data_IF_602290555319
#
_entry.id   IF_602290555319
#
_cell.length_a   1.000
_cell.length_b   1.000
_cell.length_c   1.000
_cell.angle_alpha   90.00
_cell.angle_beta   90.00
_cell.angle_gamma   90.00
#
_symmetry.space_group_name_H-M   'P 1'
#
loop_
_entity.id
_entity.type
_entity.pdbx_description
1 polymer ?
#
# COMPACT_ATOMS: atom_id res chain seq x y z
N UNK A 1 19.72 -31.62 10.38
CA UNK A 1 18.10 -30.66 10.84
C UNK A 1 18.45 -29.62 9.50
N UNK A 2 17.53 -29.19 8.86
CA UNK A 2 17.39 -28.44 7.42
C UNK A 2 16.21 -26.83 8.17
N UNK A 3 16.98 -26.02 7.63
CA UNK A 3 16.12 -24.44 7.86
C UNK A 3 15.10 -24.61 7.12
N UNK A 4 13.83 -24.51 8.06
CA UNK A 4 12.46 -24.42 7.02
C UNK A 4 11.95 -23.16 7.12
N UNK A 5 12.05 -22.07 6.49
CA UNK A 5 11.17 -21.05 6.07
C UNK A 5 10.04 -21.14 6.44
N UNK A 6 9.33 -19.96 7.08
CA UNK A 6 8.08 -19.56 7.82
C UNK A 6 6.93 -20.01 6.73
N UNK A 7 5.47 -20.96 6.64
CA UNK A 7 4.97 -21.07 6.34
C UNK A 7 4.48 -19.64 5.53
N UNK A 8 3.40 -19.04 4.88
CA UNK A 8 2.89 -18.04 4.74
C UNK A 8 1.99 -18.40 3.31
N UNK A 9 0.53 -17.65 3.11
CA UNK A 9 -0.50 -17.29 2.08
C UNK A 9 0.04 -16.91 1.02
N UNK A 10 0.14 -17.10 -0.02
CA UNK A 10 1.12 -16.36 -1.70
C UNK A 10 0.15 -15.28 -1.52
N UNK A 11 -0.75 -14.74 -1.20
CA UNK A 11 -2.07 -13.30 -1.45
C UNK A 11 -1.33 -12.82 -0.21
N UNK A 12 -1.43 -13.19 1.15
CA UNK A 12 -1.09 -12.34 1.98
C UNK A 12 -0.07 -10.85 1.51
N UNK A 13 -0.76 -9.79 2.38
CA UNK A 13 0.04 -8.19 2.31
C UNK A 13 1.28 -8.79 3.18
N UNK A 14 2.80 -8.19 3.31
CA UNK A 14 3.78 -7.47 3.85
C UNK A 14 3.41 -6.80 4.92
N UNK A 15 2.52 -7.03 5.62
CA UNK A 15 2.77 -5.81 6.66
C UNK A 15 2.90 -6.65 8.13
N UNK A 16 3.45 -5.63 8.72
CA UNK A 16 4.40 -5.92 10.28
C UNK A 16 3.97 -4.86 10.91
N UNK A 17 3.45 -5.64 12.25
CA UNK A 17 4.08 -7.00 12.53
C UNK A 17 3.15 -8.29 12.46
N UNK A 18 1.88 -8.05 11.73
CA UNK A 18 1.12 -9.68 11.44
C UNK A 18 0.55 -9.09 10.04
N UNK A 19 1.21 -9.86 8.96
CA UNK A 19 0.17 -9.70 7.72
C UNK A 19 -0.94 -10.17 7.97
N UNK A 20 -1.76 -9.47 6.48
CA UNK A 20 -3.15 -9.68 6.56
C UNK A 20 -3.24 -10.87 5.18
N UNK A 21 -4.50 -11.35 5.27
CA UNK A 21 -4.88 -12.07 3.73
C UNK A 21 -6.34 -11.46 4.21
N UNK A 22 -6.45 -10.87 2.55
CA UNK A 22 -7.84 -10.41 2.31
C UNK A 22 -8.03 -11.75 1.20
N UNK A 23 -9.43 -12.54 1.64
CA UNK A 23 -9.95 -13.43 1.17
C UNK A 23 -10.94 -13.04 0.08
N UNK A 24 -10.73 -11.71 -0.71
CA UNK A 24 -12.02 -11.35 -2.06
C UNK A 24 -10.79 -11.33 -2.94
N UNK A 25 -9.72 -10.93 -2.60
CA UNK A 25 -8.43 -11.18 -3.98
C UNK A 25 -7.62 -12.62 -3.80
N UNK A 26 -8.52 -13.72 -3.20
CA UNK A 26 -7.75 -14.92 -3.37
C UNK A 26 -8.61 -15.24 -4.66
N UNK A 27 -8.09 -15.40 -6.00
CA UNK A 27 -9.04 -15.98 -7.22
C UNK A 27 -9.11 -17.84 -6.72
N UNK A 28 -10.62 -17.88 -7.06
CA UNK A 28 -11.55 -19.34 -7.29
C UNK A 28 -11.45 -20.05 -5.77
N UNK A 29 -11.30 -20.78 -5.72
CA UNK A 29 -11.92 -21.71 -4.69
C UNK A 29 -11.20 -22.46 -3.64
N UNK A 30 -9.94 -22.01 -3.88
CA UNK A 30 -8.82 -22.53 -3.03
C UNK A 30 -7.54 -20.97 -2.80
N UNK A 31 -6.68 -20.84 -1.84
CA UNK A 31 -6.03 -20.15 -1.17
C UNK A 31 -4.69 -21.31 -1.40
N UNK A 32 -3.59 -20.61 -1.71
CA UNK A 32 -2.13 -21.39 -1.51
C UNK A 32 -1.40 -20.76 -0.16
N UNK A 33 -0.88 -22.04 0.54
CA UNK A 33 0.45 -21.78 1.17
C UNK A 33 1.36 -21.81 1.15
N UNK A 34 2.77 -21.34 0.71
CA UNK A 34 4.28 -21.16 -0.05
C UNK A 34 4.97 -21.57 1.30
N UNK A 35 6.08 -22.22 1.20
CA UNK A 35 7.18 -21.58 1.71
C UNK A 35 8.49 -22.30 0.71
N UNK A 36 9.91 -21.21 0.54
CA UNK A 36 10.69 -21.76 0.15
C UNK A 36 11.74 -22.79 0.17
N UNK A 37 11.34 -23.86 1.03
CA UNK A 37 12.01 -24.68 1.75
C UNK A 37 11.96 -25.46 0.18
N UNK A 38 13.10 -26.43 -0.13
CA UNK A 38 13.25 -27.50 -1.23
C UNK A 38 12.80 -28.57 -0.29
N UNK A 39 12.08 -29.30 -1.15
CA UNK A 39 11.68 -30.64 -0.70
C UNK A 39 12.00 -31.81 -1.74
N UNK A 40 12.47 -32.28 -0.75
CA UNK A 40 13.29 -33.68 -1.14
C UNK A 40 12.29 -34.92 -1.66
N UNK A 41 12.77 -36.20 -2.22
CA UNK A 41 11.74 -37.38 -2.42
C UNK A 41 11.94 -37.90 -1.05
N UNK A 42 10.52 -38.62 0.14
CA UNK A 42 10.59 -39.06 1.27
C UNK A 42 10.28 -38.12 2.24
N UNK A 43 10.27 -36.81 1.77
CA UNK A 43 10.01 -36.03 2.66
C UNK A 43 8.83 -36.40 3.19
N UNK A 44 8.60 -36.06 4.53
CA UNK A 44 6.98 -36.31 4.96
C UNK A 44 6.84 -34.66 5.28
N UNK A 45 5.65 -34.24 4.93
CA UNK A 45 5.44 -32.77 5.49
C UNK A 45 4.11 -32.69 6.12
N UNK A 46 3.98 -31.66 6.86
CA UNK A 46 2.98 -31.53 7.78
C UNK A 46 2.54 -29.80 7.48
N UNK A 47 1.57 -29.22 7.12
CA UNK A 47 1.21 -27.90 6.67
C UNK A 47 0.14 -27.70 7.63
N UNK A 48 -0.28 -27.03 8.85
CA UNK A 48 -1.24 -26.31 9.70
C UNK A 48 -1.81 -25.54 9.83
N UNK A 49 -2.87 -24.87 9.81
CA UNK A 49 -3.63 -23.64 10.10
C UNK A 49 -4.46 -24.32 11.16
N UNK A 50 -4.53 -23.11 12.17
CA UNK A 50 -5.02 -22.83 13.24
C UNK A 50 -5.34 -21.67 13.69
N UNK A 51 -7.04 -21.87 14.04
CA UNK A 51 -7.10 -20.67 15.06
C UNK A 51 -6.38 -20.24 16.06
N UNK A 52 -6.84 -19.07 16.13
CA UNK A 52 -5.62 -18.40 17.13
C UNK A 52 -6.57 -17.90 18.36
N UNK A 53 -7.97 -17.97 18.04
CA UNK A 53 -9.08 -17.63 19.56
C UNK A 53 -9.31 -18.96 20.61
N UNK A 54 -8.48 -18.57 21.81
CA UNK A 54 -8.74 -19.32 23.00
C UNK A 54 -10.18 -19.91 23.02
N UNK A 55 -10.48 -21.01 23.37
CA UNK A 55 -12.14 -21.49 23.48
C UNK A 55 -12.88 -20.95 22.27
N UNK A 56 -12.76 -21.01 21.49
CA UNK A 56 -13.34 -21.23 20.25
C UNK A 56 -13.08 -22.64 19.63
N UNK A 57 -14.06 -23.69 19.21
CA UNK A 57 -13.41 -24.74 18.38
C UNK A 57 -13.60 -24.54 17.42
N UNK A 58 -12.78 -23.39 16.30
CA UNK A 58 -12.15 -23.38 15.68
C UNK A 58 -10.91 -23.92 14.69
N UNK A 59 -11.58 -24.86 14.10
CA UNK A 59 -11.59 -25.95 13.49
C UNK A 59 -9.87 -25.93 12.84
N UNK A 60 -9.26 -26.75 13.24
CA UNK A 60 -7.59 -26.97 12.67
C UNK A 60 -7.34 -27.45 11.04
N UNK A 61 -7.03 -26.94 9.89
CA UNK A 61 -6.74 -27.67 8.74
C UNK A 61 -5.40 -28.06 8.87
N UNK A 62 -5.18 -29.50 8.77
CA UNK A 62 -4.01 -29.75 8.73
C UNK A 62 -4.39 -31.00 6.94
N UNK A 63 -2.99 -31.10 6.28
CA UNK A 63 -2.40 -31.18 5.51
C UNK A 63 -1.04 -31.79 5.51
N UNK A 64 -0.96 -33.13 5.44
CA UNK A 64 0.24 -33.86 5.17
C UNK A 64 0.19 -34.95 4.28
N UNK A 65 1.69 -35.19 3.83
CA UNK A 65 2.04 -35.69 2.62
C UNK A 65 3.64 -36.10 2.24
N UNK A 66 3.66 -37.75 1.24
CA UNK A 66 4.90 -38.07 1.22
C UNK A 66 5.35 -37.34 0.17
N UNK A 67 6.73 -36.95 -0.08
CA UNK A 67 7.42 -36.07 -1.29
C UNK A 67 7.25 -37.15 -2.21
N UNK A 68 7.13 -37.34 -3.88
CA UNK A 68 7.32 -38.59 -4.24
C UNK A 68 8.74 -38.33 -5.66
N UNK A 69 8.87 -36.43 -5.53
CA UNK A 69 9.60 -36.56 -6.62
C UNK A 69 10.29 -34.71 -5.85
N UNK A 70 11.43 -34.76 -6.08
CA UNK A 70 12.18 -33.68 -5.93
C UNK A 70 11.30 -32.10 -5.92
N UNK A 71 11.44 -30.99 -4.94
CA UNK A 71 10.82 -29.54 -5.25
C UNK A 71 11.26 -28.21 -5.06
N UNK A 72 11.58 -27.37 -6.03
CA UNK A 72 12.15 -26.27 -5.48
C UNK A 72 11.67 -25.38 -4.38
N UNK A 73 10.38 -25.69 -3.83
CA UNK A 73 9.74 -25.36 -2.64
C UNK A 73 8.27 -26.03 -2.26
N UNK A 74 7.72 -25.65 -1.46
CA UNK A 74 6.22 -26.28 -1.13
C UNK A 74 5.87 -25.29 -1.13
N UNK A 75 4.03 -25.59 -2.08
CA UNK A 75 2.91 -25.35 -2.51
C UNK A 75 1.59 -26.20 -1.97
N UNK A 76 1.37 -25.64 -1.41
CA UNK A 76 -0.15 -26.63 -0.27
C UNK A 76 -1.45 -25.91 -0.67
N UNK A 77 -2.50 -26.25 -1.42
CA UNK A 77 -3.94 -25.65 -1.35
C UNK A 77 -4.78 -25.75 -0.17
N UNK A 78 -5.65 -24.87 0.06
CA UNK A 78 -6.58 -25.14 1.24
C UNK A 78 -7.80 -24.59 0.32
N UNK A 79 -9.07 -24.93 1.06
CA UNK A 79 -10.34 -24.29 0.16
C UNK A 79 -10.82 -23.40 1.13
N UNK A 80 -10.58 -22.24 -0.10
CA UNK A 80 -11.02 -20.88 0.22
C UNK A 80 -11.72 -20.78 1.79
N UNK A 81 -13.06 -21.58 1.42
CA UNK A 81 -14.35 -21.58 2.99
C UNK A 81 -13.79 -21.81 3.84
N UNK A 82 -12.58 -22.22 4.53
CA UNK A 82 -11.98 -22.95 5.79
C UNK A 82 -11.09 -21.32 6.07
N UNK A 83 -10.39 -20.78 5.09
CA UNK A 83 -9.82 -19.56 5.32
C UNK A 83 -11.21 -18.90 5.84
N UNK A 84 -11.81 -18.26 5.04
CA UNK A 84 -13.02 -17.43 5.49
C UNK A 84 -13.57 -17.73 6.34
N UNK A 85 -13.51 -18.81 7.32
CA UNK A 85 -14.29 -18.92 8.36
C UNK A 85 -14.16 -18.70 9.17
N UNK A 86 -12.43 -17.84 9.39
CA UNK A 86 -11.94 -17.12 10.41
C UNK A 86 -11.67 -15.67 9.79
N UNK A 87 -12.54 -15.20 9.05
CA UNK A 87 -12.77 -13.73 8.42
C UNK A 87 -13.11 -13.14 9.64
N UNK A 88 -12.15 -11.57 10.11
CA UNK A 88 -12.65 -10.99 11.25
C UNK A 88 -11.90 -11.84 12.56
N UNK A 89 -10.73 -12.52 12.28
CA UNK A 89 -10.01 -13.26 13.14
C UNK A 89 -8.90 -13.05 12.78
N UNK A 90 -7.33 -13.67 13.83
CA UNK A 90 -5.92 -14.00 13.03
C UNK A 90 -6.16 -16.23 13.07
N UNK A 91 -5.18 -16.18 12.39
CA UNK A 91 -5.23 -17.80 12.09
C UNK A 91 -3.19 -18.26 12.48
N UNK A 92 -2.98 -18.94 12.76
CA UNK A 92 -1.46 -19.88 13.36
C UNK A 92 -1.43 -20.41 12.30
N UNK A 93 -0.08 -20.19 11.55
CA UNK A 93 0.26 -21.10 10.22
C UNK A 93 2.01 -21.98 10.83
N UNK A 94 1.55 -23.09 10.31
CA UNK A 94 2.85 -24.25 11.54
C UNK A 94 3.14 -25.09 9.67
N UNK A 95 4.50 -25.32 9.70
CA UNK A 95 5.17 -26.34 8.94
C UNK A 95 6.29 -27.13 9.54
N UNK A 96 5.89 -28.22 8.96
CA UNK A 96 7.20 -29.54 9.50
C UNK A 96 7.36 -30.03 8.88
N UNK A 97 8.55 -30.81 8.89
CA UNK A 97 9.35 -31.59 7.57
C UNK A 97 9.93 -32.64 8.50
N UNK A 98 9.70 -33.91 7.85
CA UNK A 98 10.70 -35.17 8.55
C UNK A 98 11.18 -35.58 7.38
N UNK A 99 12.67 -35.57 7.60
CA UNK A 99 13.36 -36.02 6.24
C UNK A 99 14.43 -36.85 6.73
N UNK A 100 14.48 -38.13 6.31
CA UNK A 100 15.52 -39.01 6.93
C UNK A 100 14.77 -39.46 8.89
N UNK A 101 13.97 -39.44 9.01
CA UNK A 101 13.28 -39.04 10.46
C UNK A 101 13.99 -38.19 11.52
N UNK A 102 14.76 -37.12 10.83
CA UNK A 102 15.09 -35.65 11.55
C UNK A 102 13.76 -34.76 10.95
N UNK A 103 13.13 -34.25 12.26
CA UNK A 103 12.19 -33.26 12.21
C UNK A 103 12.78 -32.30 11.73
N UNK A 104 12.25 -30.94 11.25
CA UNK A 104 12.67 -29.97 11.27
C UNK A 104 11.41 -29.42 11.58
N UNK A 105 11.53 -27.70 12.01
CA UNK A 105 9.95 -27.22 12.37
C UNK A 105 10.27 -25.83 11.87
N UNK A 106 9.43 -24.76 11.10
CA UNK A 106 9.59 -23.61 10.36
C UNK A 106 8.77 -22.83 12.02
N UNK A 107 9.62 -21.40 11.73
CA UNK A 107 8.97 -20.39 13.17
C UNK A 107 7.09 -20.33 12.45
N UNK A 108 6.64 -20.28 13.52
CA UNK A 108 5.24 -19.94 13.61
C UNK A 108 4.63 -18.87 12.85
N UNK A 109 3.70 -18.40 11.90
CA UNK A 109 3.48 -16.88 12.12
C UNK A 109 1.81 -16.81 12.38
N UNK A 110 1.54 -15.50 13.02
CA UNK A 110 0.13 -15.34 12.69
C UNK A 110 0.03 -14.25 11.56
N UNK A 111 -1.19 -14.89 11.43
CA UNK A 111 -1.90 -14.08 10.25
C UNK A 111 -3.27 -13.79 10.32
N UNK A 112 -3.43 -12.29 10.17
CA UNK A 112 -4.83 -11.91 10.17
C UNK A 112 -6.03 -12.15 8.39
N UNK A 113 -6.97 -12.62 9.09
CA UNK A 113 -8.04 -12.80 8.11
C UNK A 113 -8.99 -11.85 7.61
N UNK A 114 -9.07 -11.03 6.99
CA UNK A 114 -10.05 -9.68 6.81
C UNK A 114 -10.14 -8.87 7.78
N UNK A 115 -9.25 -8.76 9.12
CA UNK A 115 -9.30 -7.87 9.53
C UNK A 115 -8.61 -6.44 10.06
N UNK A 116 -7.95 -6.15 7.98
CA UNK A 116 -7.72 -5.11 8.01
C UNK A 116 -8.17 -4.51 6.37
N UNK A 117 -7.96 -3.42 6.23
CA UNK A 117 -8.55 -3.05 5.42
C UNK A 117 -6.74 -3.34 3.71
N UNK A 118 -7.03 -4.31 3.09
CA UNK A 118 -6.20 -4.74 1.93
C UNK A 118 -6.26 -3.83 1.27
N UNK A 119 -5.18 -2.42 1.19
CA UNK A 119 -5.04 -2.29 -0.11
C UNK A 119 -3.84 -3.04 -0.59
N UNK A 120 -4.22 -3.91 -1.51
CA UNK A 120 -3.50 -3.88 -2.14
C UNK A 120 -2.59 -2.68 -3.27
N UNK A 121 -1.34 -1.66 -2.95
CA UNK A 121 -0.91 -0.68 -3.74
C UNK A 121 -1.19 -1.10 -5.41
N UNK A 122 -2.28 -0.42 -5.71
CA UNK A 122 -2.69 -0.28 -7.44
C UNK A 122 -1.09 -0.47 -7.90
N UNK A 123 -0.74 -1.14 -9.26
CA UNK A 123 0.47 -0.42 -9.43
C UNK A 123 0.12 0.77 -10.19
N UNK A 124 1.24 1.77 -9.76
CA UNK A 124 1.39 3.31 -9.13
C UNK A 124 -0.19 3.85 -9.66
N UNK A 125 -0.54 4.47 -8.04
CA UNK A 125 -1.96 5.25 -8.25
C UNK A 125 -1.14 6.00 -8.60
N UNK A 126 -2.31 6.71 -10.15
CA UNK A 126 -1.60 8.27 -10.36
C UNK A 126 -3.35 8.95 -10.70
N UNK A 127 -3.36 9.97 -10.37
CA UNK A 127 -4.94 10.72 -10.28
C UNK A 127 -4.35 12.33 -11.34
N UNK A 128 -4.83 11.37 -12.55
CA UNK A 128 -5.06 12.18 -14.05
C UNK A 128 -6.12 13.35 -14.13
N UNK A 129 -7.53 13.43 -13.01
CA UNK A 129 -8.13 14.33 -13.21
C UNK A 129 -9.27 13.86 -14.35
N UNK A 130 -9.04 12.93 -15.36
CA UNK A 130 -9.67 13.15 -16.62
C UNK A 130 -11.68 13.27 -16.44
N UNK A 131 -11.46 12.40 -15.82
CA UNK A 131 -12.81 12.00 -15.31
C UNK A 131 -13.98 13.32 -14.58
N UNK A 132 -13.25 14.63 -14.79
CA UNK A 132 -13.50 16.11 -14.66
C UNK A 132 -13.94 15.77 -12.90
N UNK A 133 -13.65 14.92 -12.50
CA UNK A 133 -13.91 15.10 -10.62
C UNK A 133 -12.09 15.10 -9.41
N UNK A 134 -12.27 15.35 -8.34
CA UNK A 134 -11.07 15.50 -7.77
C UNK A 134 -10.33 14.02 -7.31
N UNK A 135 -11.25 13.24 -7.74
CA UNK A 135 -10.52 11.55 -7.73
C UNK A 135 -10.51 11.37 -5.95
N UNK A 136 -10.92 11.57 -5.48
CA UNK A 136 -10.80 11.57 -4.02
C UNK A 136 -10.07 13.06 -3.02
N UNK A 137 -9.19 13.29 -3.57
CA UNK A 137 -8.46 14.50 -3.02
C UNK A 137 -9.44 15.92 -2.69
N UNK A 138 -9.39 16.41 -1.45
CA UNK A 138 -9.78 17.30 -0.57
C UNK A 138 -9.19 18.28 -0.46
N UNK A 139 -9.52 19.58 -0.93
CA UNK A 139 -8.76 20.85 -0.67
C UNK A 139 -8.41 21.11 0.91
N UNK A 140 -7.40 22.29 1.21
CA UNK A 140 -6.63 21.95 2.42
C UNK A 140 -7.01 23.74 2.76
N UNK A 141 -6.84 23.99 3.88
CA UNK A 141 -6.49 25.39 4.52
C UNK A 141 -7.40 26.50 3.97
N UNK A 142 -6.40 27.51 2.64
CA UNK A 142 -6.95 28.97 2.63
C UNK A 142 -7.51 28.00 1.05
N UNK A 143 -7.80 26.68 0.77
CA UNK A 143 -7.99 26.22 -0.60
C UNK A 143 -9.18 25.65 -0.38
N UNK A 144 -9.91 25.71 0.66
CA UNK A 144 -11.24 24.82 0.80
C UNK A 144 -12.62 26.58 0.80
N UNK A 145 -13.53 25.68 0.13
CA UNK A 145 -14.65 26.60 0.08
C UNK A 145 -14.95 26.82 -1.03
N UNK A 146 -14.61 26.05 -2.74
CA UNK A 146 -14.96 26.21 -4.23
C UNK A 146 -14.17 26.78 -4.85
N UNK A 147 -13.02 27.13 -4.22
CA UNK A 147 -11.68 27.87 -4.90
C UNK A 147 -10.74 26.56 -5.92
N UNK A 148 -10.09 25.85 -5.30
CA UNK A 148 -10.03 23.81 -6.66
C UNK A 148 -11.06 24.01 -7.03
N UNK A 149 -11.01 24.17 -8.40
CA UNK A 149 -11.63 23.45 -9.63
C UNK A 149 -11.14 22.76 -10.42
N UNK A 150 -11.44 21.42 -10.98
CA UNK A 150 -11.76 20.69 -12.41
C UNK A 150 -11.71 21.05 -13.33
N UNK A 151 -10.68 22.03 -14.20
CA UNK A 151 -10.96 22.16 -15.36
C UNK A 151 -10.11 22.03 -16.61
N UNK A 152 -10.50 21.20 -17.52
CA UNK A 152 -9.97 20.86 -18.87
C UNK A 152 -8.78 19.76 -18.58
N UNK A 153 -9.59 19.17 -17.49
CA UNK A 153 -8.93 17.47 -16.70
C UNK A 153 -7.38 17.92 -15.58
N UNK A 154 -7.38 19.19 -15.05
CA UNK A 154 -6.57 19.45 -14.17
C UNK A 154 -6.84 20.20 -13.15
N UNK A 155 -6.20 20.06 -11.98
CA UNK A 155 -7.09 21.00 -11.01
C UNK A 155 -6.37 22.28 -11.04
N UNK A 156 -7.77 23.20 -10.84
CA UNK A 156 -7.09 24.66 -11.29
C UNK A 156 -7.38 25.31 -9.94
N UNK A 157 -5.96 25.93 -9.25
CA UNK A 157 -6.10 26.92 -8.36
C UNK A 157 -6.15 28.12 -8.90
N UNK A 158 -6.95 28.96 -8.81
CA UNK A 158 -7.48 30.76 -9.25
C UNK A 158 -8.15 31.58 -8.01
N UNK A 159 -7.58 32.08 -7.42
CA UNK A 159 -7.75 32.96 -6.19
C UNK A 159 -6.61 33.99 -6.18
N UNK A 160 -7.70 35.28 -6.07
CA UNK A 160 -7.37 36.69 -6.22
C UNK A 160 -6.66 37.28 -4.92
N UNK A 161 -5.77 37.60 -4.62
CA UNK A 161 -5.06 38.33 -3.51
C UNK A 161 -5.60 37.62 -2.21
N UNK A 162 -4.53 38.01 -1.17
CA UNK A 162 -4.02 38.00 0.09
C UNK A 162 -4.49 36.52 0.82
N UNK A 163 -5.18 35.56 0.55
CA UNK A 163 -5.82 34.59 1.31
C UNK A 163 -4.73 33.70 1.15
N UNK A 164 -4.14 32.98 0.28
CA UNK A 164 -3.30 32.08 0.06
C UNK A 164 -1.84 32.51 0.72
N UNK A 165 -1.95 32.08 2.29
CA UNK A 165 -0.33 32.08 3.23
C UNK A 165 0.01 30.59 2.91
N UNK A 166 1.32 30.17 3.22
CA UNK A 166 1.97 29.50 3.29
C UNK A 166 0.91 27.99 3.94
N UNK A 167 0.32 27.00 2.99
CA UNK A 167 -0.80 26.20 3.39
C UNK A 167 -0.85 25.20 2.11
N UNK A 168 -1.22 23.87 2.90
CA UNK A 168 -1.55 22.58 2.27
C UNK A 168 -2.65 22.66 1.26
N UNK A 169 -2.44 22.61 -0.33
CA UNK A 169 -3.39 23.27 -1.54
C UNK A 169 -4.60 22.13 -1.39
N UNK A 170 -4.19 21.09 -1.38
CA UNK A 170 -5.06 19.38 -1.22
C UNK A 170 -3.99 18.47 -0.78
N UNK A 171 -4.76 17.39 -0.12
CA UNK A 171 -4.86 16.18 0.57
C UNK A 171 -5.52 14.97 0.03
N UNK A 172 -5.03 14.07 -0.09
CA UNK A 172 -6.09 12.83 -0.26
C UNK A 172 -4.87 11.66 1.26
N UNK A 173 -6.12 10.90 1.49
CA UNK A 173 -5.81 9.79 2.54
C UNK A 173 -5.22 8.39 1.54
N UNK A 174 -4.37 8.24 1.76
CA UNK A 174 -3.62 6.83 0.75
C UNK A 174 -3.16 5.42 2.03
N UNK A 175 -3.44 4.77 1.48
CA UNK A 175 -3.05 3.57 2.36
C UNK A 175 -1.38 2.99 2.09
N UNK A 176 -0.71 2.81 2.99
CA UNK A 176 0.79 2.12 3.22
C UNK A 176 1.02 1.21 3.81
N UNK A 177 2.24 0.90 3.55
CA UNK A 177 2.63 -0.63 4.30
C UNK A 177 3.90 -0.67 4.53
N UNK A 178 3.81 -0.83 6.55
CA UNK A 178 5.16 -0.47 7.36
C UNK A 178 6.49 -1.20 6.65
N UNK A 179 7.38 -0.30 6.17
CA UNK A 179 8.68 -0.33 5.95
C UNK A 179 8.74 -0.39 4.05
N UNK A 180 7.81 -0.36 3.80
CA UNK A 180 7.74 0.10 2.09
C UNK A 180 8.12 1.69 1.99
N UNK A 181 8.78 1.59 1.13
CA UNK A 181 9.75 3.15 0.55
C UNK A 181 8.43 3.43 -0.89
N UNK A 182 7.78 4.44 -0.87
CA UNK A 182 7.11 4.87 -2.13
C UNK A 182 7.50 6.56 -2.85
N UNK A 183 7.76 6.08 -4.07
CA UNK A 183 7.99 7.28 -5.13
C UNK A 183 6.59 8.17 -4.68
N UNK A 184 6.35 9.50 -4.81
CA UNK A 184 5.87 10.65 -5.21
C UNK A 184 5.89 10.93 -6.31
N UNK A 185 4.89 11.51 -7.13
CA UNK A 185 5.41 12.95 -8.01
C UNK A 185 3.76 13.82 -8.04
N UNK A 186 4.38 14.84 -8.71
CA UNK A 186 3.14 15.85 -9.89
C UNK A 186 3.33 16.35 -10.44
N UNK A 187 2.52 16.76 -11.42
CA UNK A 187 2.85 17.96 -12.26
C UNK A 187 2.09 19.25 -12.09
N UNK A 188 2.89 20.28 -12.16
CA UNK A 188 2.35 21.62 -11.88
C UNK A 188 2.65 22.86 -12.57
N UNK A 189 1.82 23.72 -12.82
CA UNK A 189 2.41 24.99 -13.98
C UNK A 189 1.26 26.05 -13.76
N UNK A 190 1.61 27.30 -14.63
CA UNK A 190 0.32 28.29 -14.43
C UNK A 190 0.95 28.71 -15.78
N UNK A 191 -1.12 29.21 -16.46
CA UNK A 191 -1.17 30.10 -17.26
C UNK A 191 -0.61 31.26 -17.35
N UNK A 192 -0.03 32.01 -16.09
CA UNK A 192 0.41 33.01 -16.34
C UNK A 192 1.73 33.23 -17.18
N UNK A 193 2.04 34.95 -17.81
CA UNK A 193 2.91 34.90 -18.21
C UNK A 193 4.20 35.40 -17.78
N UNK A 194 3.67 35.62 -16.13
CA UNK A 194 4.79 35.58 -15.39
C UNK A 194 5.09 34.30 -14.02
N UNK A 195 5.89 34.39 -13.49
CA UNK A 195 5.79 33.41 -12.72
C UNK A 195 5.27 33.86 -11.04
N UNK A 196 3.63 33.10 -10.59
CA UNK A 196 3.10 33.89 -9.68
C UNK A 196 4.12 33.98 -8.01
N UNK A 197 4.74 32.93 -8.41
CA UNK A 197 6.31 32.58 -7.11
C UNK A 197 5.78 31.94 -6.66
N UNK A 198 4.88 30.60 -6.64
CA UNK A 198 4.58 29.56 -6.01
C UNK A 198 5.87 28.50 -5.73
N UNK A 199 5.39 28.11 -4.67
CA UNK A 199 6.60 27.13 -4.34
C UNK A 199 6.12 25.90 -3.96
N UNK A 200 6.02 24.83 -4.83
CA UNK A 200 5.27 23.53 -4.39
C UNK A 200 5.66 22.51 -3.89
N UNK A 201 5.66 22.08 -2.92
CA UNK A 201 6.17 20.54 -1.90
C UNK A 201 5.45 19.65 -2.03
N UNK A 202 5.69 17.93 -2.49
CA UNK A 202 5.36 16.86 -1.94
C UNK A 202 5.22 16.99 -0.57
N UNK A 203 3.92 16.10 0.38
CA UNK A 203 4.34 16.15 1.95
C UNK A 203 3.50 14.32 2.43
N UNK A 204 4.07 13.98 3.02
CA UNK A 204 2.89 12.78 4.12
C UNK A 204 2.75 12.74 5.43
N UNK A 205 1.29 12.97 5.61
CA UNK A 205 1.41 13.50 7.10
C UNK A 205 1.57 14.72 7.54
N UNK A 206 1.80 16.07 7.01
CA UNK A 206 2.01 17.20 7.05
C UNK A 206 3.63 17.37 6.74
N UNK A 207 4.80 16.58 6.44
CA UNK A 207 6.12 16.17 6.55
C UNK A 207 6.14 16.60 5.29
N UNK A 208 7.24 17.39 5.00
CA UNK A 208 8.29 17.33 3.61
C UNK A 208 8.94 15.85 2.97
N UNK A 209 8.17 15.50 1.65
CA UNK A 209 8.54 13.90 1.60
C UNK A 209 9.91 14.42 0.09
N UNK A 210 10.02 15.55 -0.25
CA UNK A 210 10.64 15.99 -1.26
C UNK A 210 10.89 17.69 -0.83
N UNK A 211 12.26 18.07 -2.45
CA UNK A 211 12.34 19.19 -2.49
C UNK A 211 11.15 20.19 -3.01
N UNK A 212 11.54 21.62 -2.32
CA UNK A 212 10.35 22.42 -2.70
C UNK A 212 11.03 23.24 -4.10
N UNK A 213 10.19 23.00 -5.48
CA UNK A 213 10.61 23.73 -6.40
C UNK A 213 9.54 24.74 -6.87
N UNK A 214 9.49 25.91 -7.44
CA UNK A 214 9.05 27.11 -8.03
C UNK A 214 8.21 26.73 -9.04
N UNK A 215 6.78 27.26 -9.21
CA UNK A 215 6.14 27.07 -10.64
C UNK A 215 6.50 27.91 -11.11
N UNK A 216 6.92 27.92 -12.57
CA UNK A 216 6.61 28.95 -13.45
C UNK A 216 6.06 28.64 -14.99
N UNK A 217 6.01 29.97 -15.45
CA UNK A 217 5.14 30.07 -16.80
C UNK A 217 5.92 28.86 -17.79
N UNK A 218 4.77 28.74 -18.43
CA UNK A 218 4.94 26.98 -19.76
C UNK A 218 6.08 26.41 -19.48
N UNK A 219 6.45 26.09 -18.44
CA UNK A 219 6.94 24.81 -17.79
C UNK A 219 6.24 23.71 -16.69
N UNK A 220 6.07 22.43 -17.25
CA UNK A 220 5.70 21.89 -16.66
C UNK A 220 6.47 21.21 -15.18
N UNK A 221 6.51 21.29 -14.46
CA UNK A 221 7.01 21.26 -13.34
C UNK A 221 6.71 19.66 -13.07
N UNK A 222 7.96 18.40 -12.59
CA UNK A 222 7.97 17.27 -11.69
C UNK A 222 8.46 17.63 -10.77
N UNK A 223 7.20 17.87 -9.82
CA UNK A 223 7.36 17.66 -8.63
C UNK A 223 7.89 16.28 -8.05
N UNK A 224 8.82 16.21 -6.99
CA UNK A 224 8.63 14.54 -6.56
C UNK A 224 9.37 14.61 -5.31
N UNK A 225 9.09 13.28 -4.46
CA UNK A 225 9.33 12.78 -3.04
C UNK A 225 9.45 11.45 -2.66
N UNK A 226 10.00 10.76 -2.14
CA UNK A 226 10.39 9.59 -1.14
C UNK A 226 9.75 9.55 0.18
N UNK A 227 8.82 8.25 0.59
CA UNK A 227 8.47 8.28 1.80
C UNK A 227 8.70 6.97 2.26
N UNK A 228 9.16 6.31 3.21
CA UNK A 228 9.16 5.04 3.73
C UNK A 228 8.18 5.01 4.73
N UNK A 229 7.47 4.20 4.49
CA UNK A 229 6.41 4.34 5.78
C UNK A 229 6.37 3.37 7.09
N UNK A 230 6.95 4.45 8.28
CA UNK A 230 6.91 3.53 9.56
C UNK A 230 5.70 2.57 10.19
N UNK A 231 5.04 2.61 9.62
CA UNK A 231 3.64 1.48 9.81
C UNK A 231 2.81 1.29 8.75
N UNK A 232 2.09 0.72 9.08
CA UNK A 232 0.49 0.20 8.00
C UNK A 232 -0.11 0.77 8.53
N UNK A 233 -0.98 1.60 7.32
CA UNK A 233 -2.39 2.08 7.87
C UNK A 233 -2.38 3.02 6.30
N UNK A 234 -3.16 4.31 6.86
CA UNK A 234 -3.29 5.06 6.06
C UNK A 234 -3.04 6.61 6.69
N UNK A 235 -2.34 7.06 5.73
CA UNK A 235 -1.19 8.45 5.72
C UNK A 235 -1.88 9.36 4.84
N UNK A 236 -1.65 11.12 4.88
CA UNK A 236 -2.34 11.76 4.33
C UNK A 236 -1.06 12.37 3.17
N UNK A 237 -1.32 11.90 2.08
CA UNK A 237 -0.61 12.43 1.00
C UNK A 237 -1.11 13.98 0.88
N UNK A 238 -0.06 14.97 0.38
CA UNK A 238 -0.83 16.48 0.53
C UNK A 238 0.83 17.04 -0.71
N UNK A 239 0.00 18.02 -1.27
CA UNK A 239 0.73 19.25 -1.92
C UNK A 239 0.43 20.54 -0.66
N UNK A 240 1.51 20.95 -0.77
CA UNK A 240 2.08 21.95 0.30
C UNK A 240 2.51 23.41 -0.48
N UNK A 241 1.90 24.53 -0.75
CA UNK A 241 2.97 25.64 -1.26
C UNK A 241 3.09 26.58 -0.09
N UNK A 242 4.77 26.50 -0.30
CA UNK A 242 5.31 27.12 0.73
C UNK A 242 5.28 28.47 0.75
N UNK A 243 5.01 29.53 -0.43
CA UNK A 243 4.82 30.97 -0.75
C UNK A 243 4.16 31.52 -1.93
N UNK A 244 3.37 32.19 -1.79
CA UNK A 244 2.32 33.17 -2.38
C UNK A 244 2.79 34.52 -2.61
N UNK A 245 3.91 35.02 -3.30
CA UNK A 245 4.62 36.44 -2.90
C UNK A 245 4.02 37.82 -3.73
N UNK A 246 3.39 37.15 -4.92
CA UNK A 246 2.67 38.19 -6.05
C UNK A 246 0.96 38.49 -5.72
N UNK A 247 0.03 37.67 -4.74
CA UNK A 247 -1.06 38.11 -4.31
C UNK A 247 -1.84 36.80 -5.57
N UNK A 248 -1.17 36.96 -6.98
CA UNK A 248 -2.13 36.24 -7.75
C UNK A 248 -1.99 34.92 -7.62
N UNK A 249 -2.36 34.04 -7.34
CA UNK A 249 -2.29 32.15 -7.06
C UNK A 249 -3.05 31.98 -8.05
N UNK A 250 -2.48 31.42 -9.60
CA UNK A 250 -3.24 30.84 -10.71
C UNK A 250 -2.35 30.14 -10.31
N UNK A 251 -2.37 28.73 -10.58
CA UNK A 251 -1.74 27.17 -11.14
C UNK A 251 -2.90 26.01 -11.55
N UNK A 252 -2.14 25.05 -11.87
CA UNK A 252 -2.94 24.01 -12.24
C UNK A 252 -1.48 22.45 -11.83
N UNK A 253 -2.82 21.94 -11.11
CA UNK A 253 -1.72 20.40 -10.61
C UNK A 253 -2.63 19.12 -11.68
N UNK A 254 -1.86 18.03 -11.96
CA UNK A 254 -2.11 17.08 -12.94
C UNK A 254 -1.09 15.91 -12.44
N UNK A 255 -1.56 14.91 -12.84
CA UNK A 255 -0.53 13.40 -12.92
C UNK A 255 0.10 13.47 -11.62
N UNK A 256 -0.65 13.42 -10.29
CA UNK A 256 -0.44 13.01 -9.20
C UNK A 256 0.14 11.45 -9.31
N UNK A 257 0.90 11.31 -8.68
CA UNK A 257 1.26 9.85 -8.41
C UNK A 257 1.98 9.00 -7.30
N UNK A 258 1.50 8.31 -6.83
CA UNK A 258 2.44 7.33 -5.90
C UNK A 258 2.27 6.31 -6.79
N UNK A 259 3.96 5.52 -6.22
CA UNK A 259 3.87 4.02 -6.63
C UNK A 259 5.21 3.26 -5.71
N UNK A 260 4.80 1.97 -5.52
CA UNK A 260 5.72 1.94 -4.27
C UNK A 260 7.19 1.52 -5.04
N UNK A 261 8.14 1.31 -4.75
CA UNK A 261 9.83 0.97 -4.86
C UNK A 261 10.31 -0.29 -4.65
N UNK A 262 10.84 -1.29 -5.90
CA UNK A 262 10.78 -2.83 -5.77
C UNK A 262 11.52 -2.94 -4.52
#
# INVERSE_FOLDING_TARGET
MITVPALRFLQQDSAVPTPNLDTSLVPGEFTELVSSVALQKEDFVVATMSSTVPGVIGGQFNQSFEVNADSASLQVFIPKKFVKANSGKAVLLQLRITRQKVISVAPSVIVNIDQGVIVVPPPGITWDFNDGTRQGWVPQGSYIGGVLKVISQRVVVDLTNSKAGSSHIMSIAVPVVAGRTYRCGYLAGTDLLTADGSRLRMTMNGNPIGRTSPVAPDFLLLGSGTFTAPITGTVHLGIFNEAVPNGVHSLYLDNISMTEEP
#
